data_IF_683144468710
#
_entry.id   IF_683144468710
#
_cell.length_a   1.000
_cell.length_b   1.000
_cell.length_c   1.000
_cell.angle_alpha   90.00
_cell.angle_beta   90.00
_cell.angle_gamma   90.00
#
_symmetry.space_group_name_H-M   'P 1'
#
loop_
_entity.id
_entity.type
_entity.pdbx_description
1 polymer ?
#
# COMPACT_ATOMS: atom_id res chain seq x y z
N UNK A 1 -3.29 13.23 -15.79
CA UNK A 1 -3.93 13.01 -14.76
C UNK A 1 -4.94 13.35 -14.24
N UNK A 2 -6.18 13.04 -14.46
CA UNK A 2 -7.23 14.32 -14.13
C UNK A 2 -8.07 14.24 -12.35
N UNK A 3 -6.30 14.42 -11.52
CA UNK A 3 -6.81 14.64 -10.15
C UNK A 3 -7.24 15.80 -9.76
N UNK A 4 -8.35 15.78 -8.85
CA UNK A 4 -9.09 16.78 -8.88
C UNK A 4 -8.53 17.54 -7.42
N UNK A 5 -7.36 17.66 -6.96
CA UNK A 5 -6.57 18.06 -5.91
C UNK A 5 -5.69 19.14 -5.94
N UNK A 6 -5.91 20.41 -5.18
CA UNK A 6 -4.75 21.37 -5.29
C UNK A 6 -3.43 20.79 -4.93
N UNK A 7 -2.67 21.27 -5.24
CA UNK A 7 -0.93 20.81 -5.49
C UNK A 7 -0.24 21.06 -4.19
N UNK A 8 -1.23 22.19 -3.12
CA UNK A 8 -0.63 22.43 -1.75
C UNK A 8 -1.58 21.07 -0.96
N UNK A 9 -2.26 21.16 -0.83
CA UNK A 9 -2.87 19.47 -0.16
C UNK A 9 -2.30 18.15 -1.02
N UNK A 10 -2.04 18.26 -2.08
CA UNK A 10 -1.15 16.97 -2.76
C UNK A 10 0.39 16.37 -1.77
N UNK A 11 0.23 17.84 -1.60
CA UNK A 11 2.44 17.76 -1.05
C UNK A 11 1.83 17.84 0.45
N UNK A 12 0.78 18.24 1.04
CA UNK A 12 0.51 17.59 2.41
C UNK A 12 0.12 16.39 3.15
N UNK A 13 -0.66 15.50 2.04
CA UNK A 13 -0.85 14.16 1.80
C UNK A 13 0.65 13.02 1.50
N UNK A 14 0.67 13.60 0.69
CA UNK A 14 2.54 13.07 0.36
C UNK A 14 3.45 12.89 2.12
N UNK A 15 3.81 14.06 2.40
CA UNK A 15 4.22 14.40 3.61
C UNK A 15 3.72 13.29 4.48
N UNK A 16 2.48 13.23 4.78
CA UNK A 16 1.34 12.64 5.90
C UNK A 16 2.10 10.90 5.69
N UNK A 17 2.07 10.84 4.13
CA UNK A 17 2.06 9.46 3.69
C UNK A 17 3.79 8.72 4.34
N UNK A 18 4.93 9.89 4.16
CA UNK A 18 6.01 9.85 4.42
C UNK A 18 6.08 9.62 5.97
N UNK A 19 5.40 10.20 6.76
CA UNK A 19 5.58 10.54 8.03
C UNK A 19 4.89 9.04 8.65
N UNK A 20 3.84 8.51 8.23
CA UNK A 20 3.73 7.40 8.77
C UNK A 20 4.06 6.07 8.08
N UNK A 21 4.17 5.42 6.79
CA UNK A 21 5.12 5.05 6.12
C UNK A 21 6.17 4.66 5.53
N UNK A 22 7.13 5.89 5.80
CA UNK A 22 8.71 6.00 5.23
C UNK A 22 8.98 5.16 5.88
N UNK A 23 9.10 4.72 6.97
CA UNK A 23 9.88 3.47 7.71
C UNK A 23 8.81 2.26 7.66
N UNK A 24 7.81 2.23 7.19
CA UNK A 24 6.87 0.99 7.36
C UNK A 24 7.90 -0.17 6.61
N UNK A 25 7.82 -1.24 7.19
CA UNK A 25 9.11 -2.16 6.44
C UNK A 25 8.89 -3.00 5.77
N UNK A 26 7.21 -3.04 5.12
CA UNK A 26 6.68 -3.64 3.89
C UNK A 26 6.14 -2.60 2.84
N UNK A 27 5.43 -3.07 2.06
CA UNK A 27 5.07 -2.09 0.90
C UNK A 27 3.74 -1.72 0.99
N UNK A 28 3.93 -0.17 1.31
CA UNK A 28 3.11 0.95 1.14
C UNK A 28 3.04 1.77 0.01
N UNK A 29 1.74 2.08 -0.08
CA UNK A 29 1.82 3.46 -1.14
C UNK A 29 0.44 4.40 -1.27
N UNK A 30 0.37 5.39 -1.23
CA UNK A 30 -1.04 6.00 -1.85
C UNK A 30 -1.13 6.03 -3.66
N UNK A 31 -1.86 5.90 -3.41
CA UNK A 31 -2.53 5.50 -5.01
C UNK A 31 -3.97 6.76 -5.04
N UNK A 32 -4.11 6.61 -6.72
CA UNK A 32 -5.02 7.31 -7.12
C UNK A 32 -6.45 6.50 -7.59
N UNK A 33 -7.52 6.90 -8.04
CA UNK A 33 -8.54 5.29 -7.98
C UNK A 33 -8.64 5.13 -9.60
N UNK A 34 -7.46 5.53 -10.52
CA UNK A 34 -7.02 5.02 -11.74
C UNK A 34 -5.78 3.65 -11.46
N UNK A 35 -5.22 3.68 -10.43
CA UNK A 35 -4.21 3.25 -9.62
C UNK A 35 -2.81 3.46 -9.94
N UNK A 36 -2.56 4.76 -10.33
CA UNK A 36 -1.67 5.09 -10.51
C UNK A 36 -0.98 5.97 -9.11
N UNK A 37 0.05 5.68 -8.69
CA UNK A 37 1.11 5.53 -7.44
C UNK A 37 1.36 7.25 -7.28
N UNK A 38 1.43 7.98 -6.31
CA UNK A 38 1.55 8.70 -6.16
C UNK A 38 2.54 9.12 -5.58
N UNK A 39 2.92 8.21 -4.08
CA UNK A 39 3.82 8.03 -3.34
C UNK A 39 4.06 6.62 -3.20
N UNK A 40 4.81 6.35 -2.57
CA UNK A 40 5.59 4.92 -1.94
C UNK A 40 6.68 4.82 -1.08
N UNK A 41 6.61 3.73 -0.10
CA UNK A 41 8.04 3.84 0.75
C UNK A 41 8.72 3.08 -0.19
N UNK A 42 10.06 3.00 0.43
CA UNK A 42 11.20 2.25 0.55
C UNK A 42 11.23 0.91 -0.06
N UNK A 43 10.19 0.43 1.08
CA UNK A 43 9.87 -1.33 0.49
C UNK A 43 9.01 -1.46 -0.41
N UNK A 44 8.16 -0.65 -1.29
CA UNK A 44 7.60 -0.73 -2.27
C UNK A 44 8.48 -1.02 -3.41
N UNK A 45 9.82 0.18 -3.46
CA UNK A 45 10.54 0.27 -4.39
C UNK A 45 11.02 -1.05 -4.98
N UNK A 46 11.57 -1.41 -3.57
CA UNK A 46 12.46 -3.06 -3.66
C UNK A 46 12.18 -4.16 -4.24
N UNK A 47 10.47 -4.09 -4.31
CA UNK A 47 9.93 -4.99 -4.95
C UNK A 47 9.15 -4.54 -5.96
N UNK A 48 9.84 -3.65 -6.78
CA UNK A 48 9.72 -3.08 -7.80
C UNK A 48 8.41 -2.32 -8.18
N UNK A 49 8.03 -1.78 -7.68
CA UNK A 49 6.96 -0.69 -7.36
C UNK A 49 7.42 0.88 -7.74
N UNK A 50 6.80 1.51 -9.32
CA UNK A 50 7.19 3.01 -9.44
C UNK A 50 6.47 3.91 -9.12
N UNK A 51 6.56 5.41 -8.68
CA UNK A 51 5.84 6.22 -8.47
C UNK A 51 5.46 7.10 -10.14
N UNK A 52 3.73 7.36 -10.12
CA UNK A 52 3.74 7.49 -11.61
C UNK A 52 3.02 6.62 -12.31
N UNK A 53 3.80 5.31 -11.98
CA UNK A 53 2.85 4.02 -13.07
C UNK A 53 1.42 3.31 -11.73
N UNK A 54 0.83 2.87 -12.76
CA UNK A 54 -0.23 2.18 -12.26
C UNK A 54 0.09 0.82 -11.41
N UNK A 55 -0.03 0.59 -10.01
CA UNK A 55 -0.20 -0.17 -9.52
C UNK A 55 -0.38 -1.71 -10.14
N UNK A 56 -1.45 -1.98 -10.93
CA UNK A 56 -1.74 -2.89 -11.45
C UNK A 56 -0.69 -2.91 -12.97
N UNK A 57 0.23 -2.11 -13.11
CA UNK A 57 1.23 -2.49 -14.13
C UNK A 57 2.75 -2.99 -13.66
N UNK A 58 2.91 -3.07 -12.59
CA UNK A 58 4.23 -3.30 -11.93
C UNK A 58 4.13 -5.12 -11.29
N UNK A 59 4.86 -5.69 -11.68
CA UNK A 59 4.59 -7.10 -11.84
C UNK A 59 3.66 -7.64 -12.73
N UNK A 60 3.54 -9.25 -12.60
CA UNK A 60 2.63 -9.91 -13.42
C UNK A 60 0.98 -9.93 -13.16
N UNK A 61 0.31 -9.85 -14.59
CA UNK A 61 -0.88 -9.64 -14.18
C UNK A 61 -1.46 -10.54 -13.15
N UNK A 62 -1.39 -11.59 -13.02
CA UNK A 62 -1.68 -12.93 -11.51
C UNK A 62 -1.91 -12.26 -10.76
N UNK A 63 -0.78 -11.21 -10.54
CA UNK A 63 -0.42 -10.49 -8.71
C UNK A 63 -1.82 -9.41 -8.69
N UNK A 64 -2.36 -8.92 -9.47
CA UNK A 64 -3.38 -8.05 -9.64
C UNK A 64 -4.96 -8.93 -9.63
N UNK A 65 -4.26 -9.91 -10.09
CA UNK A 65 -6.04 -10.87 -10.30
C UNK A 65 -6.67 -11.13 -9.07
N UNK A 66 -8.02 -10.33 -9.15
CA UNK A 66 -8.80 -9.64 -7.49
C UNK A 66 -8.30 -8.67 -6.95
N UNK A 67 -7.95 -8.12 -7.37
CA UNK A 67 -7.56 -6.54 -7.04
C UNK A 67 -9.04 -5.64 -6.20
N UNK A 68 -8.87 -5.30 -4.97
CA UNK A 68 -10.38 -4.53 -4.69
C UNK A 68 -10.16 -3.21 -4.78
N UNK A 69 -9.58 -2.20 -5.35
CA UNK A 69 -9.43 -1.16 -5.10
C UNK A 69 -10.22 -0.50 -5.22
N UNK A 70 -11.47 -0.97 -6.37
CA UNK A 70 -12.46 -0.70 -7.24
C UNK A 70 -13.78 -0.64 -5.88
N UNK A 71 -13.89 -1.45 -5.08
CA UNK A 71 -14.41 -2.04 -4.04
C UNK A 71 -14.46 -1.27 -2.63
N UNK A 72 -13.20 -0.65 -2.47
CA UNK A 72 -12.89 0.25 -1.35
C UNK A 72 -13.13 1.64 -1.92
N UNK A 73 -12.87 1.92 -2.75
CA UNK A 73 -13.10 3.25 -3.68
C UNK A 73 -14.88 3.41 -3.82
N UNK A 74 -15.36 2.51 -4.32
CA UNK A 74 -16.65 2.63 -4.51
C UNK A 74 -17.57 2.56 -2.79
N UNK A 75 -17.03 1.75 -2.09
CA UNK A 75 -17.65 1.20 -0.93
C UNK A 75 -17.44 3.04 0.26
N UNK A 76 -16.13 3.20 0.12
CA UNK A 76 -15.22 4.04 0.91
C UNK A 76 -14.93 3.30 2.29
N UNK A 77 -14.80 1.89 2.31
CA UNK A 77 -14.43 1.41 3.69
C UNK A 77 -13.19 0.77 3.43
N UNK A 78 -12.31 0.24 4.14
CA UNK A 78 -11.34 -0.13 3.80
C UNK A 78 -11.60 -2.04 3.69
N UNK A 79 -11.04 -2.37 2.44
CA UNK A 79 -11.14 -3.99 2.27
C UNK A 79 -9.61 -4.57 2.44
N UNK A 80 -9.16 -5.97 2.81
CA UNK A 80 -8.42 -6.41 2.89
C UNK A 80 -8.55 -7.53 1.90
N UNK A 81 -7.36 -8.47 1.46
CA UNK A 81 -7.45 -10.17 0.83
C UNK A 81 -6.17 -10.31 1.41
N UNK A 82 -6.33 -11.75 1.67
CA UNK A 82 -5.43 -12.75 2.02
C UNK A 82 -4.78 -13.32 0.15
N UNK A 83 -3.73 -13.32 0.19
CA UNK A 83 -2.68 -13.93 -0.99
C UNK A 83 -1.76 -14.56 -0.61
N UNK A 84 -1.03 -15.45 -1.88
CA UNK A 84 0.15 -16.12 -1.78
C UNK A 84 1.10 -15.39 -2.23
N UNK A 85 2.20 -15.31 -1.33
CA UNK A 85 3.63 -14.81 -2.25
C UNK A 85 4.33 -15.72 -2.09
N UNK A 86 4.71 -16.62 -3.40
CA UNK A 86 5.15 -17.83 -2.68
C UNK A 86 4.57 -18.70 -1.78
N UNK A 87 4.88 -19.55 -1.29
CA UNK A 87 5.25 -20.27 -0.16
C UNK A 87 4.21 -19.95 0.89
N UNK A 88 4.38 -18.37 1.08
CA UNK A 88 3.92 -17.42 2.57
C UNK A 88 2.83 -16.81 2.46
N UNK A 89 1.96 -16.69 3.47
CA UNK A 89 0.28 -16.11 3.65
C UNK A 89 0.97 -14.32 3.15
N UNK A 90 0.37 -13.34 2.60
CA UNK A 90 0.73 -12.54 2.68
C UNK A 90 -0.93 -11.57 2.51
N UNK A 91 -1.43 -10.29 3.46
CA UNK A 91 -2.48 -9.90 3.40
C UNK A 91 -1.78 -8.47 2.72
N UNK A 92 -3.19 -7.83 1.65
CA UNK A 92 -2.82 -6.80 1.05
C UNK A 92 -4.13 -5.93 1.34
N UNK A 93 -4.23 -4.75 1.85
CA UNK A 93 -5.14 -4.15 2.21
C UNK A 93 -5.58 -2.55 1.51
N UNK A 94 -6.50 -2.49 0.79
CA UNK A 94 -6.77 -0.83 0.25
C UNK A 94 -7.88 -0.07 1.21
N UNK A 95 -6.91 0.78 1.65
CA UNK A 95 -7.49 1.29 2.75
C UNK A 95 -8.46 3.37 2.08
N UNK A 96 -9.50 3.92 1.75
CA UNK A 96 -9.84 4.81 1.48
C UNK A 96 -8.98 6.00 2.13
N UNK A 97 -9.29 7.23 1.56
CA UNK A 97 -8.06 8.37 2.30
C UNK A 97 -9.25 9.19 2.97
N UNK A 98 -9.75 9.57 4.07
CA UNK A 98 -10.70 10.20 4.50
C UNK A 98 -10.70 11.89 4.32
N UNK A 99 -11.75 12.29 3.54
CA UNK A 99 -11.63 13.82 2.69
C UNK A 99 -11.45 13.71 1.10
N UNK A 100 -10.91 12.22 1.02
CA UNK A 100 -10.02 12.43 -0.67
C UNK A 100 -10.79 11.40 -1.68
N UNK A 101 -12.03 10.99 -1.42
CA UNK A 101 -12.80 9.90 -2.05
C UNK A 101 -12.35 9.46 -3.36
N UNK A 102 -11.51 9.99 -4.13
CA UNK A 102 -10.53 8.76 -5.02
C UNK A 102 -8.84 8.50 -5.02
N UNK A 103 -8.72 8.77 -3.48
CA UNK A 103 -7.40 7.79 -2.96
C UNK A 103 -7.61 7.03 -1.77
N UNK A 104 -6.28 5.96 -2.15
CA UNK A 104 -6.37 5.23 -1.21
C UNK A 104 -4.99 4.69 -0.83
N UNK A 105 -5.17 4.45 0.15
CA UNK A 105 -3.54 3.60 0.34
C UNK A 105 -3.44 1.66 0.50
N UNK A 106 -2.74 1.37 -0.30
CA UNK A 106 -2.77 0.18 -0.60
C UNK A 106 -1.38 -0.22 -0.01
N UNK A 107 -1.53 -1.08 0.92
CA UNK A 107 -0.40 -1.44 2.21
C UNK A 107 -0.80 -3.06 2.09
N UNK A 108 0.47 -4.01 2.73
CA UNK A 108 0.69 -4.85 2.73
C UNK A 108 1.32 -5.49 3.65
N UNK A 109 1.52 -6.79 4.20
CA UNK A 109 1.91 -7.31 5.42
C UNK A 109 2.17 -9.03 4.76
N UNK A 110 3.72 -9.61 5.45
CA UNK A 110 3.76 -11.06 4.07
C UNK A 110 5.05 -10.63 2.93
N UNK A 111 5.12 -9.09 2.53
CA UNK A 111 5.87 -9.17 1.14
C UNK A 111 6.91 -9.55 1.31
N UNK A 112 7.41 -8.70 2.28
CA UNK A 112 8.98 -8.64 2.81
C UNK A 112 9.24 -9.86 3.97
N UNK A 113 8.99 -9.34 5.15
CA UNK A 113 8.96 -10.33 6.40
C UNK A 113 8.02 -11.38 6.03
N UNK A 114 8.51 -12.46 6.82
CA UNK A 114 7.70 -13.56 6.81
C UNK A 114 7.40 -13.97 8.46
N UNK A 115 6.46 -13.36 8.40
CA UNK A 115 5.84 -12.92 10.42
C UNK A 115 5.57 -13.82 10.65
N UNK A 116 5.02 -15.29 10.65
CA UNK A 116 4.82 -17.01 10.33
C UNK A 116 5.86 -17.23 11.22
N UNK A 117 7.28 -17.05 10.52
CA UNK A 117 8.72 -17.58 10.81
C UNK A 117 9.27 -16.44 11.64
N UNK A 118 8.92 -15.30 12.06
CA UNK A 118 9.77 -14.05 12.60
C UNK A 118 9.56 -14.24 14.50
N UNK A 119 10.37 -14.36 15.13
CA UNK A 119 10.39 -15.06 16.44
C UNK A 119 9.44 -13.82 16.83
N UNK A 120 8.13 -14.02 17.73
CA UNK A 120 7.31 -13.30 18.37
C UNK A 120 8.23 -12.15 18.91
N UNK A 121 9.17 -12.19 19.47
CA UNK A 121 9.95 -11.48 20.45
C UNK A 121 11.29 -11.06 19.48
N UNK A 122 11.72 -9.54 19.36
CA UNK A 122 13.03 -9.41 18.88
C UNK A 122 13.79 -9.15 20.12
N UNK A 123 14.79 -9.63 19.86
CA UNK A 123 16.00 -9.72 21.05
C UNK A 123 16.10 -8.72 21.49
N UNK A 124 15.90 -7.75 22.43
CA UNK A 124 16.11 -6.38 23.39
C UNK A 124 15.15 -5.26 23.12
N UNK A 125 14.19 -5.55 22.74
CA UNK A 125 12.92 -4.81 23.06
C UNK A 125 11.83 -5.21 24.27
N UNK A 126 11.98 -3.96 24.84
CA UNK A 126 11.00 -4.10 25.88
C UNK A 126 9.63 -3.99 25.81
N UNK A 127 9.27 -5.25 26.38
CA UNK A 127 7.66 -5.05 26.09
C UNK A 127 6.78 -4.60 27.18
N UNK A 128 6.04 -3.56 26.74
CA UNK A 128 5.51 -2.46 27.58
C UNK A 128 4.94 -3.21 27.94
#
# INVERSE_FOLDING_TARGET
MDMKIEQSELAELVRAFHLMWGHYPEPAQLAYKNREIIVLNAASESVGQVKGKKCSSCGTPEVHKGCLANQAISTQQPVFRKNKYGDREAVAYWMPVDGYPDLFVHFSMGVIIDYDKTPAVVPGVRQL
#
